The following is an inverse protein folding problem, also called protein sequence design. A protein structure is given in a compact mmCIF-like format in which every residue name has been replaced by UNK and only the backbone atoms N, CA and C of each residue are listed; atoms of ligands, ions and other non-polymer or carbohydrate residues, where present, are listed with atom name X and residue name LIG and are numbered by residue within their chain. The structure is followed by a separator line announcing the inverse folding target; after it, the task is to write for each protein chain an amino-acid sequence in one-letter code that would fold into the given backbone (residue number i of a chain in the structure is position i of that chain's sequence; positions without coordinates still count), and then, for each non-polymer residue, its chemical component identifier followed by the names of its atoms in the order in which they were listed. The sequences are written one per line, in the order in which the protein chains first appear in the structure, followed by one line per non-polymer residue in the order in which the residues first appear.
data_IF_354116427887
#
_entry.id   IF_354116427887
#
_cell.length_a   1.000
_cell.length_b   1.000
_cell.length_c   1.000
_cell.angle_alpha   90.00
_cell.angle_beta   90.00
_cell.angle_gamma   90.00
#
_symmetry.space_group_name_H-M   'P 1'
#
loop_
_entity.id
_entity.type
_entity.pdbx_description
1 polymer ?
#
# COMPACT_ATOMS: atom_id res chain seq x y z
N UNK A 1 64.27 -10.70 -18.62
CA UNK A 1 63.64 -11.04 -17.71
C UNK A 1 62.28 -11.34 -17.85
N UNK A 2 61.43 -12.40 -17.74
CA UNK A 2 60.06 -12.29 -17.81
C UNK A 2 59.76 -12.87 -16.13
N UNK A 3 58.58 -12.27 -15.72
CA UNK A 3 58.02 -12.41 -14.59
C UNK A 3 57.08 -12.98 -14.81
N UNK A 4 56.44 -13.93 -14.79
CA UNK A 4 55.07 -15.23 -14.48
C UNK A 4 54.40 -14.97 -13.53
N UNK A 5 53.42 -14.22 -13.42
CA UNK A 5 52.00 -14.53 -12.46
C UNK A 5 51.18 -14.82 -13.09
N UNK A 6 50.77 -16.12 -13.48
CA UNK A 6 49.78 -16.73 -13.17
C UNK A 6 49.38 -17.40 -12.07
N UNK A 7 48.98 -17.49 -10.72
CA UNK A 7 48.12 -17.77 -10.10
C UNK A 7 47.31 -16.95 -8.86
N UNK A 8 46.13 -17.27 -8.93
CA UNK A 8 44.88 -17.20 -7.62
C UNK A 8 44.10 -16.70 -8.17
N UNK A 9 42.94 -16.99 -8.79
CA UNK A 9 42.24 -17.26 -9.20
C UNK A 9 40.89 -18.33 -7.94
N UNK A 10 40.93 -17.58 -6.93
CA UNK A 10 40.47 -18.27 -5.72
C UNK A 10 38.92 -18.20 -6.23
N UNK A 11 38.21 -19.17 -5.77
CA UNK A 11 36.56 -19.61 -5.44
C UNK A 11 36.35 -18.79 -4.59
N UNK A 12 35.73 -17.52 -4.97
CA UNK A 12 35.18 -16.79 -3.97
C UNK A 12 33.32 -17.52 -3.80
N UNK A 13 33.35 -18.67 -3.20
CA UNK A 13 32.03 -19.67 -2.45
C UNK A 13 31.19 -18.39 -2.24
N UNK A 14 29.67 -17.63 -2.54
CA UNK A 14 29.37 -17.05 -1.86
C UNK A 14 29.17 -17.48 -0.75
N UNK A 15 28.74 -16.63 0.58
CA UNK A 15 28.02 -17.68 1.66
C UNK A 15 26.70 -17.96 1.73
N UNK A 16 26.48 -19.05 1.72
CA UNK A 16 25.00 -19.55 1.37
C UNK A 16 24.58 -19.78 2.87
N UNK A 17 25.16 -19.50 3.99
CA UNK A 17 25.13 -19.90 5.50
C UNK A 17 24.66 -18.30 5.76
N UNK A 18 24.76 -17.18 5.38
CA UNK A 18 24.30 -15.90 6.18
C UNK A 18 23.01 -15.40 5.49
N UNK A 19 22.35 -16.31 4.20
CA UNK A 19 21.03 -15.84 3.69
C UNK A 19 19.66 -16.78 4.42
N UNK A 20 20.77 -18.30 4.71
CA UNK A 20 20.05 -18.80 5.79
C UNK A 20 19.14 -18.49 7.21
N UNK A 21 20.42 -17.56 7.61
CA UNK A 21 19.81 -17.13 8.89
C UNK A 21 19.18 -16.06 9.19
N UNK A 22 18.66 -15.28 7.64
CA UNK A 22 18.03 -14.39 7.31
C UNK A 22 16.47 -14.49 7.33
N UNK A 23 16.14 -16.04 6.48
CA UNK A 23 14.91 -16.40 6.19
C UNK A 23 14.58 -17.53 7.23
N UNK A 24 15.00 -18.26 8.10
CA UNK A 24 14.46 -18.54 9.20
C UNK A 24 13.44 -19.70 8.41
N UNK A 25 14.51 -21.05 7.35
CA UNK A 25 13.52 -22.18 7.01
C UNK A 25 14.00 -23.01 8.30
N UNK A 26 12.50 -23.77 8.27
CA UNK A 26 12.87 -25.64 8.52
C UNK A 26 12.74 -26.29 7.43
N UNK A 27 13.41 -27.02 7.22
CA UNK A 27 13.99 -28.24 6.31
C UNK A 27 12.81 -28.40 5.27
N UNK A 28 12.17 -28.65 4.50
CA UNK A 28 11.59 -29.31 3.14
C UNK A 28 11.33 -31.01 3.58
N UNK A 29 9.71 -31.13 3.74
CA UNK A 29 9.46 -33.13 3.57
C UNK A 29 8.77 -31.91 2.13
N UNK A 30 8.80 -33.02 1.20
CA UNK A 30 8.29 -33.19 -0.10
C UNK A 30 6.71 -34.16 0.30
N UNK A 31 5.73 -33.75 0.02
CA UNK A 31 4.25 -34.28 0.04
C UNK A 31 3.78 -34.29 -1.16
N UNK A 32 3.36 -35.04 -1.59
CA UNK A 32 2.73 -35.27 -3.49
C UNK A 32 0.94 -34.80 -3.01
N UNK A 33 0.37 -34.26 -4.37
CA UNK A 33 -1.10 -33.67 -4.41
C UNK A 33 -2.12 -34.84 -4.38
N UNK A 34 -2.81 -34.66 -3.96
CA UNK A 34 -3.82 -35.47 -4.23
C UNK A 34 -5.61 -34.28 -3.85
N UNK A 35 -6.21 -34.31 -5.15
CA UNK A 35 -7.86 -34.27 -5.04
C UNK A 35 -8.26 -32.84 -5.16
N UNK A 36 -8.88 -32.51 -5.67
CA UNK A 36 -9.59 -30.79 -5.63
C UNK A 36 -11.03 -31.14 -5.14
N UNK A 37 -11.06 -30.38 -4.20
CA UNK A 37 -12.09 -30.05 -3.54
C UNK A 37 -12.94 -28.30 -3.83
N UNK A 38 -14.38 -28.60 -4.46
CA UNK A 38 -15.34 -27.62 -4.75
C UNK A 38 -14.89 -26.39 -4.27
N UNK A 39 -14.79 -25.30 -4.82
CA UNK A 39 -15.25 -23.96 -4.76
C UNK A 39 -16.68 -23.80 -2.95
N UNK A 40 -15.77 -23.52 -2.24
CA UNK A 40 -16.12 -23.19 -1.56
C UNK A 40 -16.69 -21.67 -1.58
N UNK A 41 -17.82 -21.78 -1.30
CA UNK A 41 -19.18 -19.93 -1.10
C UNK A 41 -18.48 -19.34 0.16
N UNK A 42 -17.26 -19.14 0.57
CA UNK A 42 -16.80 -18.25 1.46
C UNK A 42 -16.98 -17.22 0.97
N UNK A 43 -18.10 -16.56 0.68
CA UNK A 43 -18.42 -15.24 0.85
C UNK A 43 -18.14 -14.38 2.44
N UNK A 44 -16.76 -13.83 2.71
CA UNK A 44 -16.65 -13.51 3.91
C UNK A 44 -17.56 -12.10 4.18
N UNK A 45 -18.69 -12.47 4.83
CA UNK A 45 -19.53 -11.96 5.26
C UNK A 45 -19.27 -11.06 5.81
N UNK A 46 -18.90 -9.66 5.88
CA UNK A 46 -18.46 -9.06 6.72
C UNK A 46 -19.27 -8.39 8.07
N UNK A 47 -18.93 -8.76 9.25
CA UNK A 47 -19.19 -8.77 10.55
C UNK A 47 -20.22 -7.39 10.54
N UNK A 48 -21.70 -7.61 10.29
CA UNK A 48 -22.45 -6.79 10.59
C UNK A 48 -22.46 -5.99 11.89
N UNK A 49 -22.98 -5.04 12.09
CA UNK A 49 -22.69 -4.18 13.54
C UNK A 49 -23.82 -5.15 14.24
N UNK A 50 -23.54 -5.89 15.51
CA UNK A 50 -25.23 -6.65 15.69
C UNK A 50 -26.18 -5.86 16.18
N UNK A 51 -25.67 -4.61 16.67
CA UNK A 51 -26.37 -3.31 17.36
C UNK A 51 -26.09 -2.40 16.26
N UNK A 52 -27.52 -1.57 15.92
CA UNK A 52 -26.42 -0.33 15.63
C UNK A 52 -26.50 0.45 16.13
N UNK A 53 -25.04 1.30 15.62
CA UNK A 53 -24.19 2.48 16.84
C UNK A 53 -25.38 3.54 16.89
N UNK A 54 -25.36 4.08 18.38
CA UNK A 54 -26.09 5.10 18.65
C UNK A 54 -24.79 6.04 19.69
N UNK A 55 -23.42 5.85 19.57
CA UNK A 55 -22.34 6.45 20.43
C UNK A 55 -21.47 6.75 18.70
N UNK A 56 -20.83 7.64 18.64
CA UNK A 56 -19.62 7.80 18.00
C UNK A 56 -18.38 8.53 18.21
N UNK A 57 -17.91 7.88 17.97
CA UNK A 57 -15.95 8.16 18.73
C UNK A 57 -15.29 8.98 17.22
N UNK A 58 -15.09 9.82 17.39
CA UNK A 58 -13.49 10.17 16.63
C UNK A 58 -12.25 10.48 16.78
N UNK A 59 -11.44 10.03 16.24
CA UNK A 59 -9.90 9.75 17.07
C UNK A 59 -9.04 10.23 15.91
N UNK A 60 -8.78 11.65 16.07
CA UNK A 60 -7.66 11.91 15.01
C UNK A 60 -6.20 11.63 15.95
N UNK A 61 -5.52 10.37 14.93
CA UNK A 61 -3.99 10.23 15.30
C UNK A 61 -3.16 10.33 15.18
N UNK A 62 -2.39 11.26 16.20
CA UNK A 62 -0.76 11.63 15.90
C UNK A 62 0.01 10.01 16.32
N UNK A 63 0.97 10.54 15.90
CA UNK A 63 2.44 9.88 16.68
C UNK A 63 2.14 9.35 18.22
N UNK A 64 3.08 10.41 18.91
CA UNK A 64 2.35 10.66 20.36
C UNK A 64 1.11 10.64 21.27
N UNK A 65 0.48 11.40 20.46
CA UNK A 65 -1.29 11.65 20.29
C UNK A 65 -2.45 11.37 19.78
N UNK A 66 -3.22 11.10 20.64
CA UNK A 66 -4.81 10.93 19.82
C UNK A 66 -5.55 12.05 20.71
N UNK A 67 -5.99 12.53 19.56
CA UNK A 67 -7.38 13.44 19.84
C UNK A 67 -8.31 13.02 19.73
N UNK A 68 -8.95 12.60 20.87
CA UNK A 68 -10.58 11.72 20.91
C UNK A 68 -11.78 12.98 21.16
N UNK A 69 -12.80 12.96 20.19
CA UNK A 69 -14.19 13.34 20.32
C UNK A 69 -14.69 12.39 20.24
N UNK A 70 -16.11 12.25 21.93
CA UNK A 70 -17.31 11.26 22.26
C UNK A 70 -18.60 12.50 21.40
N UNK A 71 -19.60 11.87 20.91
CA UNK A 71 -20.85 12.38 20.93
C UNK A 71 -22.01 12.02 22.26
N UNK A 72 -21.06 11.01 22.76
CA UNK A 72 -21.89 10.13 23.99
C UNK A 72 -21.62 11.87 25.09
N UNK A 73 -20.48 12.22 25.34
CA UNK A 73 -20.39 13.01 26.36
C UNK A 73 -20.28 14.56 25.74
N UNK A 74 -19.97 14.43 24.86
CA UNK A 74 -19.79 15.88 23.92
C UNK A 74 -18.52 16.49 24.19
N UNK A 75 -17.20 15.66 24.46
CA UNK A 75 -15.93 16.32 25.05
C UNK A 75 -15.22 15.72 24.00
N UNK A 76 -14.41 16.90 23.87
CA UNK A 76 -12.40 16.44 23.48
C UNK A 76 -11.67 16.67 24.16
N UNK A 77 -11.05 15.33 24.19
CA UNK A 77 -9.46 15.07 24.96
C UNK A 77 -8.51 14.45 24.72
N UNK A 78 -7.08 14.67 24.70
CA UNK A 78 -6.44 14.69 23.98
C UNK A 78 -5.54 13.26 25.44
N UNK A 79 -5.01 12.03 24.39
CA UNK A 79 -4.27 10.74 25.63
C UNK A 79 -2.97 10.41 24.31
N UNK A 80 -2.29 9.64 25.13
CA UNK A 80 -1.07 9.10 24.51
C UNK A 80 -1.63 8.09 23.60
N UNK A 81 -0.66 7.77 22.27
CA UNK A 81 -0.13 7.19 21.72
C UNK A 81 0.15 5.62 22.19
N UNK A 82 -0.21 5.31 23.25
CA UNK A 82 0.56 4.16 23.84
C UNK A 82 -0.83 3.11 24.23
N UNK A 83 0.07 2.11 24.42
CA UNK A 83 -1.02 0.61 24.78
C UNK A 83 -1.77 0.80 25.87
N UNK A 84 -1.29 1.16 26.95
CA UNK A 84 -2.01 1.14 28.08
C UNK A 84 -2.94 2.36 28.35
N UNK A 85 -2.77 3.62 27.62
CA UNK A 85 -4.29 4.43 27.70
C UNK A 85 -5.09 4.46 26.17
N UNK A 86 -4.97 3.45 25.18
CA UNK A 86 -5.89 3.14 24.41
C UNK A 86 -6.38 2.00 24.77
N UNK A 87 -5.78 0.81 25.39
CA UNK A 87 -7.00 0.08 26.47
C UNK A 87 -7.53 0.42 27.48
N UNK A 88 -7.06 1.59 28.17
CA UNK A 88 -8.23 2.47 28.93
C UNK A 88 -9.53 3.14 27.94
N UNK A 89 -9.06 3.46 26.78
CA UNK A 89 -10.29 4.53 26.22
C UNK A 89 -11.10 3.00 25.92
N UNK A 90 -10.45 2.12 25.39
CA UNK A 90 -11.30 0.75 24.96
C UNK A 90 -12.00 0.41 25.82
N UNK A 91 -11.74 -0.01 27.03
CA UNK A 91 -12.48 -0.55 28.14
C UNK A 91 -13.72 0.84 28.46
N UNK A 92 -13.33 2.26 28.09
CA UNK A 92 -14.64 3.14 28.45
C UNK A 92 -15.56 3.24 27.56
N UNK A 93 -15.67 2.31 27.13
CA UNK A 93 -16.13 2.79 25.58
C UNK A 93 -17.30 1.31 25.68
N UNK A 94 -18.22 1.64 25.08
CA UNK A 94 -19.51 0.13 25.16
C UNK A 94 -19.95 -0.30 24.03
N UNK A 95 -20.23 -1.47 23.87
CA UNK A 95 -20.36 -2.00 22.32
C UNK A 95 -21.59 -1.50 21.15
N UNK A 96 -22.46 -0.18 21.98
CA UNK A 96 -23.13 0.83 21.20
C UNK A 96 -21.82 1.91 20.20
N UNK A 97 -20.49 1.59 20.78
CA UNK A 97 -19.85 3.00 20.23
C UNK A 97 -19.24 2.11 18.32
N UNK A 98 -19.06 2.96 17.63
CA UNK A 98 -18.06 3.20 16.94
C UNK A 98 -17.05 4.20 16.95
N UNK A 99 -15.80 3.35 16.89
CA UNK A 99 -14.64 4.55 16.70
C UNK A 99 -14.19 4.64 15.64
N UNK A 100 -13.84 5.98 14.77
CA UNK A 100 -13.39 6.42 13.91
C UNK A 100 -12.09 6.93 13.70
N UNK A 101 -11.55 6.31 13.14
CA UNK A 101 -10.48 7.40 12.75
C UNK A 101 -9.33 7.10 11.53
N UNK A 102 -8.68 8.03 10.99
CA UNK A 102 -7.76 8.45 9.56
C UNK A 102 -6.93 6.85 9.60
N UNK A 103 -6.70 6.76 7.97
CA UNK A 103 -5.22 6.29 8.04
C UNK A 103 -4.10 7.06 8.15
N UNK A 104 -3.44 7.25 9.03
CA UNK A 104 -2.70 8.06 8.99
C UNK A 104 -0.89 7.26 9.16
N UNK A 105 -0.27 6.16 7.67
CA UNK A 105 0.59 5.90 8.12
C UNK A 105 0.85 4.81 9.13
N UNK A 106 -0.05 4.20 9.67
CA UNK A 106 0.20 3.03 10.68
C UNK A 106 0.37 3.66 12.02
N UNK A 107 0.21 5.13 12.18
CA UNK A 107 -0.18 5.07 14.28
C UNK A 107 -1.70 5.00 14.48
N UNK A 108 -2.41 4.58 13.77
CA UNK A 108 -3.71 4.36 13.90
C UNK A 108 -4.09 2.73 14.29
N UNK A 109 -2.99 1.72 13.68
CA UNK A 109 -2.87 0.20 14.00
C UNK A 109 -2.92 0.04 15.28
N UNK A 110 -1.96 0.52 16.40
CA UNK A 110 -2.51 0.45 17.83
C UNK A 110 -3.66 0.53 18.38
N UNK A 111 -4.78 1.69 18.08
CA UNK A 111 -5.59 2.31 18.41
C UNK A 111 -6.39 1.03 18.07
N UNK A 112 -7.00 0.88 16.77
CA UNK A 112 -7.77 -0.06 15.89
C UNK A 112 -7.63 -1.62 16.49
N UNK A 113 -6.15 -2.41 17.23
CA UNK A 113 -5.95 -3.30 17.74
C UNK A 113 -6.08 -3.11 19.30
N UNK A 114 -6.28 -2.51 19.66
CA UNK A 114 -6.70 -1.97 21.18
C UNK A 114 -8.25 -1.94 21.21
N UNK A 115 -9.15 -1.51 20.36
CA UNK A 115 -10.50 -1.80 20.37
C UNK A 115 -10.99 -3.24 19.65
N UNK A 116 -10.19 -3.55 18.82
CA UNK A 116 -10.33 -5.15 18.67
C UNK A 116 -10.62 -6.26 19.85
N UNK A 117 -9.01 -5.71 20.71
CA UNK A 117 -9.01 -6.25 21.64
C UNK A 117 -10.13 -6.25 22.56
N UNK A 118 -10.59 -5.29 22.93
CA UNK A 118 -11.72 -5.19 23.80
C UNK A 118 -13.72 -5.59 23.22
N UNK A 119 -13.49 -5.73 22.18
CA UNK A 119 -14.73 -6.26 21.10
C UNK A 119 -15.38 -4.75 20.88
N UNK A 120 -14.66 -3.77 20.75
CA UNK A 120 -15.29 -2.39 20.16
C UNK A 120 -15.24 -2.49 18.55
N UNK A 121 -16.31 -1.91 17.92
CA UNK A 121 -16.53 -1.86 16.47
C UNK A 121 -15.76 -0.52 16.51
N UNK A 122 -14.81 -0.70 15.50
CA UNK A 122 -13.88 0.61 14.77
C UNK A 122 -13.67 0.42 13.35
N UNK A 123 -13.15 1.79 12.60
CA UNK A 123 -13.69 2.21 11.46
C UNK A 123 -12.68 2.81 10.84
N UNK A 124 -11.36 2.43 10.26
CA UNK A 124 -10.47 2.80 9.46
C UNK A 124 -11.18 3.73 8.29
N UNK A 125 -11.33 5.01 8.11
CA UNK A 125 -11.48 6.24 6.91
C UNK A 125 -10.23 6.39 6.17
N UNK A 126 -10.76 6.30 4.68
CA UNK A 126 -10.01 6.64 3.74
C UNK A 126 -9.61 8.51 3.89
N UNK A 127 -8.42 8.94 3.93
CA UNK A 127 -8.08 10.23 4.27
C UNK A 127 -8.90 11.23 3.34
N UNK A 128 -9.17 10.38 2.06
CA UNK A 128 -9.69 11.64 0.75
C UNK A 128 -11.22 11.54 0.87
N UNK A 129 -11.53 10.44 1.72
CA UNK A 129 -13.32 10.73 1.95
C UNK A 129 -13.37 11.84 2.82
N UNK A 130 -12.54 11.65 4.29
CA UNK A 130 -12.61 12.22 5.08
C UNK A 130 -12.81 13.40 4.97
N UNK A 131 -11.25 14.19 3.81
CA UNK A 131 -10.94 15.31 3.83
C UNK A 131 -12.60 16.18 2.45
N UNK A 132 -12.99 15.02 1.93
CA UNK A 132 -13.84 15.55 0.85
C UNK A 132 -15.45 15.61 1.63
N UNK A 133 -15.42 14.61 2.78
CA UNK A 133 -16.84 15.20 3.68
C UNK A 133 -16.26 16.38 4.80
N UNK A 134 -15.36 16.46 4.93
CA UNK A 134 -15.10 18.16 5.87
C UNK A 134 -15.67 19.03 4.95
N UNK A 135 -14.82 19.26 3.99
CA UNK A 135 -15.18 19.97 2.64
C UNK A 135 -16.57 20.73 2.23
N UNK A 136 -17.88 19.68 2.40
CA UNK A 136 -18.89 20.01 1.98
C UNK A 136 -19.70 20.45 3.24
N UNK A 137 -19.19 20.52 3.94
CA UNK A 137 -19.72 21.30 5.32
C UNK A 137 -18.96 23.04 5.26
N UNK A 138 -17.83 23.45 3.99
CA UNK A 138 -17.64 24.64 3.93
C UNK A 138 -16.57 25.25 5.16
N UNK A 139 -16.32 24.32 6.10
CA UNK A 139 -15.17 24.41 7.37
C UNK A 139 -13.80 24.49 6.47
N UNK A 140 -13.38 26.12 6.90
CA UNK A 140 -11.76 26.05 6.32
C UNK A 140 -10.44 25.87 7.27
N UNK A 141 -11.22 26.33 8.96
CA UNK A 141 -10.45 25.58 9.56
C UNK A 141 -9.80 24.59 10.07
N UNK A 142 -8.37 24.09 10.30
CA UNK A 142 -7.87 23.30 11.11
C UNK A 142 -7.31 22.87 11.65
N UNK A 143 -7.93 22.27 13.02
CA UNK A 143 -7.30 22.15 14.22
C UNK A 143 -7.76 20.16 14.25
N UNK A 144 -7.04 19.80 15.01
CA UNK A 144 -7.13 18.37 15.51
C UNK A 144 -8.14 18.04 15.97
N UNK A 145 -8.91 18.79 17.44
CA UNK A 145 -9.87 18.95 17.68
C UNK A 145 -11.17 18.99 16.66
N UNK A 146 -11.43 20.07 15.71
CA UNK A 146 -12.18 20.06 14.70
C UNK A 146 -12.43 18.60 13.44
N UNK A 147 -11.00 18.29 13.56
CA UNK A 147 -10.81 16.47 12.49
C UNK A 147 -10.99 15.47 13.86
N UNK A 148 -11.04 15.32 14.30
CA UNK A 148 -11.93 14.63 15.80
C UNK A 148 -13.11 14.52 15.64
N UNK A 149 -13.92 15.59 15.52
CA UNK A 149 -15.08 15.96 15.56
C UNK A 149 -15.78 15.49 14.59
N UNK A 150 -14.91 16.01 12.55
CA UNK A 150 -15.82 15.41 11.99
C UNK A 150 -15.60 13.88 11.15
N UNK A 151 -14.68 13.48 12.15
CA UNK A 151 -14.56 11.74 12.32
C UNK A 151 -15.80 11.22 12.77
N UNK A 152 -15.85 11.98 14.52
CA UNK A 152 -17.22 11.48 14.75
C UNK A 152 -18.67 11.75 14.16
N UNK A 153 -18.54 12.64 13.54
CA UNK A 153 -19.67 12.87 12.32
C UNK A 153 -20.03 11.88 11.24
N UNK A 154 -18.54 11.80 11.05
CA UNK A 154 -18.26 10.69 9.57
C UNK A 154 -18.93 9.79 9.73
N UNK A 155 -18.81 9.11 10.61
CA UNK A 155 -19.27 7.58 11.70
C UNK A 155 -20.78 7.91 11.60
N UNK A 156 -21.25 8.63 12.12
CA UNK A 156 -22.64 9.24 12.88
C UNK A 156 -23.42 8.96 11.15
N UNK A 157 -23.06 9.99 10.13
CA UNK A 157 -24.01 10.26 8.74
C UNK A 157 -23.49 8.84 7.98
N UNK A 158 -22.26 8.00 8.18
CA UNK A 158 -22.09 6.80 7.51
C UNK A 158 -22.04 5.60 7.55
N UNK A 159 -22.25 5.58 9.27
CA UNK A 159 -22.29 4.20 9.66
C UNK A 159 -22.48 2.68 9.19
N UNK A 160 -23.93 3.10 8.25
CA UNK A 160 -24.43 1.82 7.81
C UNK A 160 -23.52 1.25 6.29
N UNK A 161 -22.96 2.50 5.80
CA UNK A 161 -22.03 2.17 5.16
C UNK A 161 -20.41 1.67 4.84
N UNK A 162 -19.90 1.81 6.55
CA UNK A 162 -18.40 1.95 6.90
C UNK A 162 -18.54 0.39 7.43
N UNK A 163 -16.92 0.07 6.65
CA UNK A 163 -16.64 -1.02 6.76
C UNK A 163 -16.22 -1.61 8.92
N UNK A 164 -16.34 -2.25 9.00
CA UNK A 164 -15.71 -2.70 10.34
C UNK A 164 -14.17 -3.37 10.07
N UNK A 165 -13.22 -2.37 11.14
CA UNK A 165 -11.82 -2.82 11.12
C UNK A 165 -11.99 -4.23 11.11
N UNK A 166 -11.02 -4.90 10.45
CA UNK A 166 -10.32 -6.31 11.00
C UNK A 166 -8.57 -6.11 11.11
N UNK A 167 -8.28 -7.28 11.81
CA UNK A 167 -6.79 -7.47 11.71
C UNK A 167 -6.48 -7.80 10.72
N UNK A 168 -5.90 -7.63 9.57
CA UNK A 168 -5.57 -8.10 8.59
C UNK A 168 -5.01 -9.63 8.86
N UNK A 169 -4.85 -11.08 7.70
CA UNK A 169 -4.19 -11.70 8.11
C UNK A 169 -2.32 -11.40 7.76
N UNK A 170 -1.92 -11.92 8.71
CA UNK A 170 -0.40 -11.71 8.79
C UNK A 170 0.83 -11.82 7.81
N UNK A 171 0.36 -12.70 7.38
CA UNK A 171 0.97 -13.28 6.08
C UNK A 171 0.50 -11.85 4.63
N UNK A 172 -0.91 -12.02 4.71
CA UNK A 172 -1.15 -11.19 3.36
C UNK A 172 -0.33 -9.93 3.98
N UNK A 173 -0.41 -9.06 5.17
CA UNK A 173 0.43 -8.06 5.40
C UNK A 173 2.03 -8.48 5.16
N UNK A 174 2.59 -9.04 5.36
CA UNK A 174 3.90 -9.25 5.06
C UNK A 174 3.86 -9.21 3.59
N UNK A 175 3.34 -9.73 2.80
CA UNK A 175 3.61 -9.89 1.48
C UNK A 175 3.21 -8.78 0.88
N UNK A 176 2.07 -8.18 1.60
CA UNK A 176 2.24 -7.02 0.84
C UNK A 176 3.15 -5.76 1.27
N UNK A 177 3.61 -5.12 2.27
CA UNK A 177 5.12 -4.74 2.86
C UNK A 177 5.74 -5.24 2.08
N UNK A 178 6.53 -6.35 1.84
CA UNK A 178 7.39 -6.88 0.93
C UNK A 178 7.34 -6.46 -0.70
N UNK A 179 6.21 -6.38 -1.17
CA UNK A 179 6.00 -5.81 -2.29
C UNK A 179 6.15 -4.33 -2.70
N UNK A 180 5.69 -3.58 -1.51
CA UNK A 180 6.15 -2.36 -1.61
C UNK A 180 7.20 -1.71 -1.38
N UNK A 181 7.87 -2.51 -0.39
CA UNK A 181 9.46 -2.35 -0.04
C UNK A 181 10.10 -2.48 -0.88
N UNK A 182 10.25 -3.41 -1.73
CA UNK A 182 10.96 -4.28 -3.40
C UNK A 182 10.42 -3.14 -4.54
N UNK A 183 9.11 -2.47 -4.71
CA UNK A 183 8.85 -1.43 -5.60
C UNK A 183 9.86 0.02 -5.56
N UNK A 184 10.22 0.10 -3.48
CA UNK A 184 11.13 1.49 -3.39
C UNK A 184 12.50 0.96 -3.65
N UNK A 185 12.84 -0.28 -3.56
CA UNK A 185 14.24 -0.42 -3.82
C UNK A 185 15.03 -0.41 -5.29
N UNK A 186 13.57 -0.63 -6.50
CA UNK A 186 13.45 -0.52 -7.76
C UNK A 186 14.22 0.92 -8.03
N UNK A 187 12.84 1.68 -7.50
CA UNK A 187 12.71 2.77 -7.81
C UNK A 187 14.35 3.52 -7.33
N UNK A 188 15.00 3.06 -6.41
CA UNK A 188 16.41 3.42 -5.98
C UNK A 188 17.57 3.44 -6.37
N UNK A 189 17.23 2.32 -7.11
CA UNK A 189 18.43 1.10 -8.00
C UNK A 189 18.20 2.07 -9.24
N UNK A 190 16.96 2.06 -9.85
CA UNK A 190 16.96 2.88 -11.15
C UNK A 190 17.30 4.42 -11.11
N UNK A 191 17.22 4.99 -9.73
CA UNK A 191 18.04 6.39 -9.52
C UNK A 191 19.51 6.33 -8.94
N UNK A 192 19.92 5.44 -8.90
CA UNK A 192 21.77 4.91 -8.72
C UNK A 192 22.56 4.78 -9.87
N UNK A 193 21.19 4.13 -11.02
CA UNK A 193 22.02 3.96 -12.04
C UNK A 193 21.95 5.37 -13.53
N UNK A 194 20.90 5.64 -12.73
CA UNK A 194 20.81 7.30 -14.08
C UNK A 194 22.33 8.62 -13.45
N UNK A 195 22.69 8.10 -11.94
CA UNK A 195 23.32 8.59 -11.61
C UNK A 195 24.62 8.29 -12.19
N UNK A 196 25.08 7.13 -12.05
CA UNK A 196 26.25 6.21 -12.97
C UNK A 196 26.25 6.71 -14.27
N UNK A 197 25.31 6.74 -15.33
CA UNK A 197 25.45 6.68 -16.24
C UNK A 197 25.24 8.52 -16.74
N UNK A 198 25.32 9.31 -15.92
CA UNK A 198 25.20 11.04 -16.32
C UNK A 198 26.67 10.74 -16.49
N UNK A 199 26.71 11.83 -17.63
CA UNK A 199 28.19 12.16 -18.05
C UNK A 199 28.95 13.28 -17.31
N UNK A 200 28.67 13.69 -15.67
CA UNK A 200 29.20 14.75 -15.29
C UNK A 200 30.44 13.44 -14.15
N UNK A 201 31.74 14.40 -14.39
CA UNK A 201 33.11 13.73 -14.20
C UNK A 201 32.61 13.24 -12.48
N UNK A 202 32.60 11.97 -12.47
CA UNK A 202 32.52 11.63 -11.12
C UNK A 202 33.71 11.04 -10.97
N UNK A 203 34.32 11.06 -9.14
CA UNK A 203 35.75 10.73 -9.17
C UNK A 203 35.62 9.48 -9.10
N UNK A 204 36.89 8.30 -9.12
CA UNK A 204 36.47 6.90 -9.03
C UNK A 204 36.17 6.18 -7.55
N UNK A 205 36.55 6.83 -6.62
CA UNK A 205 36.09 6.66 -5.31
C UNK A 205 34.11 6.99 -5.26
N UNK A 206 33.85 7.88 -5.90
CA UNK A 206 32.50 8.65 -5.92
C UNK A 206 31.71 6.82 -6.64
N UNK A 207 31.91 6.66 -7.39
CA UNK A 207 32.06 5.50 -8.81
C UNK A 207 31.96 4.33 -8.47
N UNK A 208 33.18 4.27 -7.25
CA UNK A 208 33.09 2.83 -6.34
C UNK A 208 31.92 2.90 -5.75
N UNK A 209 31.86 4.01 -4.74
CA UNK A 209 30.70 3.97 -3.71
C UNK A 209 28.97 3.26 -4.71
N UNK A 210 29.04 4.25 -5.86
CA UNK A 210 27.86 4.08 -6.25
C UNK A 210 27.56 2.89 -6.94
N UNK A 211 29.07 2.03 -7.23
CA UNK A 211 28.37 0.71 -8.13
C UNK A 211 28.32 -0.12 -6.66
N UNK A 212 28.95 0.20 -5.77
CA UNK A 212 29.00 -0.98 -4.32
C UNK A 212 27.03 -0.92 -4.09
N UNK A 213 26.60 0.57 -3.84
CA UNK A 213 24.93 0.79 -3.38
C UNK A 213 23.93 -0.01 -4.36
N UNK A 214 24.26 0.00 -5.66
CA UNK A 214 23.92 -0.67 -6.42
C UNK A 214 23.59 -2.23 -6.76
N UNK A 215 24.74 -2.47 -6.17
CA UNK A 215 24.63 -4.31 -5.93
C UNK A 215 24.27 -4.40 -4.63
N UNK A 216 24.87 -3.75 -4.03
CA UNK A 216 23.65 -4.20 -2.13
C UNK A 216 22.16 -4.03 -2.43
N UNK A 217 21.70 -2.76 -3.03
CA UNK A 217 19.99 -2.88 -3.28
C UNK A 217 19.75 -4.24 -4.14
N UNK A 218 20.34 -4.60 -5.65
CA UNK A 218 20.36 -5.81 -5.96
C UNK A 218 20.13 -6.77 -5.66
N UNK A 219 20.97 -7.20 -4.24
CA UNK A 219 20.69 -8.25 -3.63
C UNK A 219 19.63 -8.18 -2.47
N UNK A 220 19.28 -6.93 -1.88
CA UNK A 220 18.07 -7.15 -1.18
C UNK A 220 17.26 -7.02 -1.90
N UNK A 221 16.71 -7.00 -3.27
CA UNK A 221 15.57 -7.03 -4.20
C UNK A 221 15.55 -8.68 -4.21
N UNK A 222 16.43 -9.43 -4.86
CA UNK A 222 16.51 -10.63 -4.90
C UNK A 222 16.26 -11.62 -3.98
N UNK A 223 16.71 -10.88 -2.43
CA UNK A 223 16.31 -11.89 -0.92
C UNK A 223 14.21 -11.42 -0.70
N UNK A 224 14.21 -10.24 -1.02
CA UNK A 224 12.72 -10.58 -1.02
C UNK A 224 11.93 -10.81 -1.90
N UNK A 225 12.05 -11.40 -3.17
CA UNK A 225 11.96 -11.33 -4.24
C UNK A 225 12.13 -13.19 -3.98
N UNK A 226 12.72 -14.41 -3.10
CA UNK A 226 12.82 -14.69 -2.58
C UNK A 226 12.16 -15.52 -1.86
N UNK A 227 11.71 -14.18 -0.33
CA UNK A 227 10.93 -14.39 0.48
C UNK A 227 9.59 -14.45 0.12
N UNK A 228 8.89 -13.57 -0.76
CA UNK A 228 7.43 -13.45 -1.71
C UNK A 228 6.91 -14.65 -1.97
N UNK A 229 8.50 -15.07 -2.73
CA UNK A 229 7.93 -16.55 -3.25
C UNK A 229 7.87 -17.89 -2.30
N UNK A 230 8.34 -18.10 -1.33
CA UNK A 230 8.23 -18.45 -0.21
C UNK A 230 6.69 -18.41 0.57
N UNK A 231 6.59 -17.29 1.12
CA UNK A 231 5.20 -16.77 1.51
C UNK A 231 4.26 -17.40 0.95
N UNK A 232 3.99 -17.76 -0.44
CA UNK A 232 3.47 -17.08 -1.42
C UNK A 232 3.32 -18.98 -1.69
N UNK A 233 4.26 -20.19 -1.66
CA UNK A 233 3.88 -21.48 -1.51
C UNK A 233 3.95 -21.50 -0.62
N UNK A 234 3.91 -21.41 0.98
CA UNK A 234 3.42 -22.07 2.13
C UNK A 234 2.03 -21.92 2.14
N UNK A 235 1.34 -20.66 1.56
CA UNK A 235 0.00 -20.08 1.69
C UNK A 235 -1.07 -20.72 0.93
N UNK A 236 -1.82 -21.89 0.89
CA UNK A 236 -2.41 -22.45 -0.58
C UNK A 236 -2.86 -21.56 -0.75
N UNK A 237 -3.99 -20.77 -0.25
CA UNK A 237 -4.40 -19.58 -1.10
C UNK A 237 -4.03 -19.13 -1.90
N UNK A 238 -2.82 -18.07 -1.40
CA UNK A 238 -2.38 -17.40 -1.89
C UNK A 238 -1.86 -17.95 -3.25
N UNK A 239 -1.43 -19.02 -2.97
CA UNK A 239 -0.75 -20.18 -4.34
C UNK A 239 -1.65 -20.10 -5.16
N UNK A 240 -2.88 -20.49 -4.61
CA UNK A 240 -3.96 -20.94 -5.84
C UNK A 240 -4.39 -19.81 -6.27
N UNK A 241 -4.43 -18.36 -5.89
CA UNK A 241 -5.24 -17.49 -6.76
C UNK A 241 -3.76 -16.74 -7.35
N UNK A 242 -2.62 -17.03 -6.81
CA UNK A 242 -1.56 -16.79 -7.86
C UNK A 242 -1.22 -17.59 -9.04
N UNK A 243 -1.96 -18.81 -9.36
CA UNK A 243 -1.38 -19.25 -10.21
C UNK A 243 -2.81 -18.83 -11.39
N UNK A 244 -3.82 -18.87 -10.67
CA UNK A 244 -5.26 -17.90 -11.94
C UNK A 244 -4.66 -16.63 -12.25
N UNK A 245 -4.14 -16.05 -11.58
CA UNK A 245 -3.80 -14.83 -11.86
C UNK A 245 -2.24 -15.21 -13.50
N UNK A 246 -1.18 -15.83 -13.22
CA UNK A 246 -0.60 -16.26 -14.12
C UNK A 246 -1.01 -17.06 -15.70
N UNK A 247 -2.28 -17.19 -15.52
CA UNK A 247 -3.03 -18.23 -16.12
C UNK A 247 -3.62 -16.92 -17.17
N UNK A 248 -3.28 -15.63 -17.02
CA UNK A 248 -3.76 -14.65 -17.82
C UNK A 248 -2.35 -14.32 -18.80
N UNK A 249 -2.52 -13.71 -20.15
CA UNK A 249 -1.83 -13.91 -21.14
C UNK A 249 -0.72 -12.69 -20.63
N UNK A 250 0.52 -12.36 -20.38
CA UNK A 250 1.55 -11.13 -20.06
C UNK A 250 1.05 -10.72 -18.32
N UNK A 251 0.35 -11.52 -17.70
CA UNK A 251 0.67 -11.56 -16.04
C UNK A 251 1.84 -12.67 -15.88
N UNK A 252 3.31 -12.12 -15.37
CA UNK A 252 4.38 -12.18 -14.81
C UNK A 252 4.33 -12.81 -13.34
N UNK A 253 5.40 -13.46 -12.64
CA UNK A 253 5.26 -13.49 -11.58
C UNK A 253 5.00 -12.53 -10.09
N UNK A 254 5.84 -11.04 -11.06
CA UNK A 254 6.16 -9.82 -10.48
C UNK A 254 4.92 -9.58 -10.33
N UNK A 255 3.60 -9.39 -11.44
CA UNK A 255 2.89 -8.76 -11.82
C UNK A 255 1.46 -9.40 -11.06
N UNK A 256 1.53 -10.92 -10.96
CA UNK A 256 0.51 -11.47 -9.60
C UNK A 256 0.64 -11.28 -8.54
N UNK A 257 1.94 -11.58 -8.08
CA UNK A 257 2.59 -10.97 -6.41
C UNK A 257 1.86 -9.82 -6.52
N UNK A 258 1.98 -8.77 -7.27
CA UNK A 258 1.71 -7.26 -6.79
C UNK A 258 0.09 -6.97 -6.64
N UNK A 259 -0.47 -7.73 -7.60
CA UNK A 259 -1.61 -8.17 -7.34
C UNK A 259 -2.39 -8.21 -6.08
N UNK A 260 -1.55 -9.77 -6.24
CA UNK A 260 -2.34 -10.18 -4.73
C UNK A 260 -1.92 -9.85 -3.08
N UNK A 261 -0.98 -8.73 -3.47
CA UNK A 261 -0.83 -7.49 -2.52
C UNK A 261 -1.28 -6.46 -2.10
N UNK A 262 -1.83 -5.88 -3.64
CA UNK A 262 -2.28 -4.51 -3.33
C UNK A 262 -3.66 -4.46 -3.73
N UNK A 263 -4.74 -5.50 -3.93
CA UNK A 263 -5.68 -5.93 -4.83
C UNK A 263 -6.16 -6.92 -4.24
N UNK A 264 -6.35 -7.09 -3.01
CA UNK A 264 -6.83 -8.62 -1.99
C UNK A 264 -8.23 -9.13 -2.34
N UNK A 265 -9.01 -7.74 -2.91
CA UNK A 265 -10.22 -8.20 -3.20
C UNK A 265 -10.82 -8.54 -4.65
N UNK A 266 -9.76 -8.87 -5.32
CA UNK A 266 -9.58 -9.02 -6.63
C UNK A 266 -10.35 -10.75 -6.28
N UNK A 267 -11.35 -11.06 -7.36
CA UNK A 267 -12.21 -12.39 -7.24
C UNK A 267 -13.68 -12.51 -5.98
N UNK A 268 -13.69 -10.97 -5.74
CA UNK A 268 -15.19 -10.88 -4.72
C UNK A 268 -15.24 -9.37 -5.71
N UNK A 269 -14.92 -8.50 -6.46
CA UNK A 269 -15.31 -7.32 -6.76
C UNK A 269 -15.40 -7.57 -8.28
N UNK A 270 -16.32 -6.93 -9.01
CA UNK A 270 -16.98 -7.09 -9.84
C UNK A 270 -15.62 -6.56 -11.62
N UNK A 271 -15.50 -6.94 -12.70
CA UNK A 271 -13.79 -6.09 -13.30
C UNK A 271 -14.12 -4.40 -13.72
N UNK A 272 -15.41 -3.77 -13.58
CA UNK A 272 -15.34 -2.39 -13.45
C UNK A 272 -15.47 -1.77 -11.99
N UNK A 273 -15.32 -2.22 -11.13
CA UNK A 273 -14.94 -2.04 -9.70
C UNK A 273 -13.26 -2.19 -9.77
N UNK A 274 -12.26 -2.91 -9.85
CA UNK A 274 -11.49 -3.91 -10.22
C UNK A 274 -10.46 -2.91 -10.77
N UNK A 275 -11.08 -2.20 -12.04
CA UNK A 275 -10.51 -1.24 -12.84
C UNK A 275 -10.52 0.09 -12.32
N UNK A 276 -11.98 0.32 -11.44
CA UNK A 276 -11.61 1.72 -10.92
C UNK A 276 -10.63 1.05 -9.44
N UNK A 277 -10.52 0.29 -9.02
CA UNK A 277 -9.50 0.15 -7.91
C UNK A 277 -7.87 0.47 -8.20
N UNK A 278 -7.90 -0.15 -9.33
CA UNK A 278 -6.25 0.12 -10.59
C UNK A 278 -6.28 1.54 -10.74
N UNK A 279 -7.57 2.21 -10.68
CA UNK A 279 -7.30 3.43 -11.48
C UNK A 279 -7.17 3.79 -12.95
N UNK A 280 -7.37 2.27 -13.64
CA UNK A 280 -7.73 2.56 -14.88
C UNK A 280 -8.97 2.96 -15.37
N UNK A 281 -10.22 2.73 -14.92
CA UNK A 281 -11.10 2.99 -15.44
C UNK A 281 -11.47 4.71 -15.83
N UNK A 282 -12.04 4.74 -16.78
CA UNK A 282 -12.17 6.37 -17.75
C UNK A 282 -13.13 6.67 -16.60
N UNK A 283 -13.10 8.07 -16.30
CA UNK A 283 -13.91 8.57 -15.72
C UNK A 283 -14.21 10.16 -16.23
N UNK A 284 -15.69 9.89 -16.76
CA UNK A 284 -16.08 10.72 -17.90
C UNK A 284 -16.29 11.81 -17.14
N UNK A 285 -15.23 12.88 -17.52
CA UNK A 285 -15.60 14.34 -17.48
C UNK A 285 -16.24 14.59 -18.44
N UNK A 286 -17.76 15.47 -18.07
CA UNK A 286 -18.44 16.20 -18.74
C UNK A 286 -17.89 17.40 -18.65
N UNK A 287 -17.17 17.73 -20.35
CA UNK A 287 -16.64 19.21 -20.61
C UNK A 287 -17.95 19.58 -21.48
N UNK A 288 -19.00 20.35 -21.48
CA UNK A 288 -19.26 21.17 -22.94
C UNK A 288 -17.81 21.81 -23.45
N UNK A 289 -17.29 21.28 -23.99
CA UNK A 289 -16.70 21.56 -25.03
C UNK A 289 -15.76 20.48 -26.08
N UNK A 290 -15.90 20.45 -27.21
CA UNK A 290 -15.04 19.39 -28.27
C UNK A 290 -13.92 20.16 -27.84
N UNK A 291 -13.09 18.81 -26.89
CA UNK A 291 -11.29 18.86 -27.13
C UNK A 291 -11.10 17.20 -26.75
N UNK A 292 -10.74 16.59 -27.85
CA UNK A 292 -10.28 15.23 -27.69
C UNK A 292 -8.92 15.44 -26.25
N UNK A 293 -9.69 14.57 -25.26
CA UNK A 293 -8.76 14.51 -24.45
C UNK A 293 -8.63 13.27 -23.55
N UNK A 294 -7.14 12.53 -23.82
CA UNK A 294 -6.86 11.67 -23.60
C UNK A 294 -7.54 11.22 -21.80
N UNK A 295 -8.02 9.81 -21.34
CA UNK A 295 -8.61 9.73 -20.37
C UNK A 295 -7.42 9.85 -19.62
N UNK A 296 -7.39 10.69 -18.50
CA UNK A 296 -6.27 10.75 -17.08
C UNK A 296 -6.96 9.41 -15.93
N UNK A 297 -6.03 8.33 -16.31
CA UNK A 297 -6.19 7.31 -15.31
C UNK A 297 -5.77 8.27 -13.88
N UNK A 298 -6.53 7.80 -12.81
CA UNK A 298 -6.56 7.78 -11.28
C UNK A 298 -5.44 7.01 -10.91
N UNK A 299 -4.42 7.30 -10.36
CA UNK A 299 -3.32 6.50 -9.88
C UNK A 299 -3.72 5.63 -8.59
N UNK A 300 -3.80 4.33 -8.35
CA UNK A 300 -3.98 3.48 -7.36
C UNK A 300 -3.24 3.78 -6.19
N UNK A 301 -3.67 3.42 -5.11
CA UNK A 301 -2.97 3.75 -3.81
C UNK A 301 -1.76 3.87 -3.54
N UNK A 302 -0.70 4.27 -3.17
CA UNK A 302 0.73 4.44 -3.38
C UNK A 302 1.81 4.20 -4.39
N UNK A 303 0.91 4.20 -5.34
CA UNK A 303 1.82 4.02 -6.97
C UNK A 303 1.89 6.20 -7.21
N UNK A 304 3.34 6.34 -6.88
CA UNK A 304 2.76 7.59 -7.91
C UNK A 304 2.79 7.87 -9.27
N UNK A 305 2.41 8.84 -9.65
CA UNK A 305 2.53 8.68 -11.06
C UNK A 305 3.25 8.73 -11.69
N UNK A 306 3.83 8.14 -12.37
CA UNK A 306 4.60 8.31 -13.97
C UNK A 306 4.60 9.69 -14.68
N UNK A 307 5.40 10.60 -14.11
CA UNK A 307 5.25 11.93 -15.17
C UNK A 307 5.55 11.51 -16.63
N UNK A 308 4.39 11.64 -17.46
CA UNK A 308 4.81 11.74 -18.61
C UNK A 308 5.72 12.84 -19.02
N UNK A 309 6.76 11.85 -19.67
CA UNK A 309 7.80 12.51 -20.15
C UNK A 309 7.37 14.32 -21.11
N UNK A 310 7.46 14.77 -20.69
CA UNK A 310 7.42 16.11 -21.71
C UNK A 310 8.11 16.06 -22.21
N UNK A 311 7.65 15.75 -23.66
CA UNK A 311 8.04 16.07 -25.04
C UNK A 311 8.22 17.64 -24.78
N UNK A 312 9.50 17.86 -24.72
CA UNK A 312 10.69 19.28 -24.96
C UNK A 312 9.54 19.89 -26.27
N UNK A 313 9.09 21.04 -26.22
CA UNK A 313 8.65 21.94 -26.96
C UNK A 313 9.52 22.44 -27.91
N UNK A 314 10.23 21.46 -29.28
CA UNK A 314 11.09 21.53 -30.14
C UNK A 314 10.55 22.54 -30.56
N UNK A 315 11.21 23.92 -31.05
CA UNK A 315 11.16 25.09 -31.93
C UNK A 315 10.01 25.54 -32.83
N UNK A 316 9.72 26.22 -32.69
CA UNK A 316 8.43 27.01 -33.45
C UNK A 316 9.20 27.55 -34.58
N UNK A 317 8.63 26.33 -35.76
CA UNK A 317 9.50 26.41 -37.24
C UNK A 317 7.92 27.57 -37.79
N UNK A 318 8.56 29.20 -38.01
CA UNK A 318 7.27 29.27 -38.43
C UNK A 318 7.28 28.90 -39.97
N UNK A 319 6.03 28.76 -40.31
CA UNK A 319 5.74 28.52 -41.85
C UNK A 319 5.92 29.80 -42.58
N UNK A 320 6.41 29.71 -43.77
CA UNK A 320 6.74 30.81 -44.78
C UNK A 320 4.78 31.24 -45.04
N UNK A 321 4.56 32.73 -45.04
CA UNK A 321 3.24 32.97 -46.04
C UNK A 321 3.19 32.59 -47.45
N UNK A 322 1.58 32.51 -47.56
CA UNK A 322 1.26 31.91 -48.91
C UNK A 322 1.49 33.34 -49.72
N UNK A 323 1.51 32.68 -51.11
CA UNK A 323 1.87 33.99 -52.00
C UNK A 323 0.27 34.16 -52.42
N UNK A 324 0.43 35.74 -52.40
CA UNK A 324 -1.11 36.78 -53.01
C UNK A 324 -1.11 36.51 -54.34
N UNK A 325 -2.30 36.62 -54.56
CA UNK A 325 -2.85 36.66 -56.04
C UNK A 325 -1.93 37.52 -57.45
#
# INVERSE_FOLDING_TARGET
TGFNARRHLGHLSAPSAALDELIGLPGSAVGTPADNPKLHEDTQKMPAIATLPSRFVGCDVGKEAIVVFDTGSGQTRTIANRKADLTRLARSLDNTCLVVCEATGGYETRLLQAMLAAGRAAHRADARKVKAFIRSFGTLGKTDAIDARALARYGEERHRSLAIWQEPDPVRQEVQELVLLRADLVRNRQAQRNRLAAPARQGATALACLRGLVRAVQTQIAAIELRLRALIAQHPQLCADEAVLRGIKGVGPTVATTMLALMPELGSISGKQAASLAGVAPHPRHLVAWSVRVPVCSTPRGVQPVRPLSLAAGSQERWPPAPQP
#
